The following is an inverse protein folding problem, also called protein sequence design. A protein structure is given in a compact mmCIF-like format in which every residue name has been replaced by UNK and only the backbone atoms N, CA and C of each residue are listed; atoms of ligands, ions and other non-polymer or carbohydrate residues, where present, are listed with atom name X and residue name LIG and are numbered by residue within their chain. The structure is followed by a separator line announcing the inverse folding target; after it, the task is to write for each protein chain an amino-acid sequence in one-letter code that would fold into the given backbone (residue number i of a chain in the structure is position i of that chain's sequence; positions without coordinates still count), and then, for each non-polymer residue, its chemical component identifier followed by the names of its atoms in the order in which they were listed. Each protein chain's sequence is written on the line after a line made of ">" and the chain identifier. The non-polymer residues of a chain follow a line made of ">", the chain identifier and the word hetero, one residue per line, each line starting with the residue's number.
data_IF_021159909042
#
_entry.id   IF_021159909042
#
_cell.length_a   1.000
_cell.length_b   1.000
_cell.length_c   1.000
_cell.angle_alpha   90.00
_cell.angle_beta   90.00
_cell.angle_gamma   90.00
#
_symmetry.space_group_name_H-M   'P 1'
#
loop_
_entity.id
_entity.type
_entity.pdbx_description
1 polymer ?
#
# COMPACT_ATOMS: atom_id res chain seq x y z
N UNK A 1 19.82 -2.10 -5.11
CA UNK A 1 19.71 -0.39 -4.12
C UNK A 1 20.85 0.70 -5.09
N UNK A 2 22.19 0.43 -5.21
CA UNK A 2 23.04 1.72 -6.11
C UNK A 2 22.50 1.90 -7.17
N UNK A 3 22.03 1.21 -7.68
CA UNK A 3 21.56 1.49 -9.29
C UNK A 3 20.07 2.79 -9.24
N UNK A 4 19.14 1.95 -8.25
CA UNK A 4 18.19 2.90 -7.93
C UNK A 4 18.13 4.29 -7.37
N UNK A 5 19.76 3.84 -6.71
CA UNK A 5 20.24 5.42 -5.48
C UNK A 5 20.99 6.00 -6.82
N UNK A 6 21.54 5.95 -7.88
CA UNK A 6 22.04 6.80 -8.78
C UNK A 6 21.34 7.48 -9.82
N UNK A 7 19.84 6.36 -9.98
CA UNK A 7 18.84 6.55 -11.03
C UNK A 7 17.98 8.70 -10.23
N UNK A 8 18.06 7.80 -8.94
CA UNK A 8 17.57 9.31 -7.97
C UNK A 8 18.09 9.98 -7.79
N UNK A 9 19.26 9.65 -7.42
CA UNK A 9 20.65 10.91 -7.04
C UNK A 9 20.27 11.62 -7.74
N UNK A 10 20.08 12.04 -9.59
CA UNK A 10 20.06 13.10 -10.64
C UNK A 10 18.62 14.08 -9.99
N UNK A 11 18.21 13.50 -9.13
CA UNK A 11 16.64 14.68 -8.76
C UNK A 11 16.61 14.94 -7.30
N UNK A 12 17.53 14.35 -6.40
CA UNK A 12 17.45 15.00 -4.82
C UNK A 12 18.65 15.67 -4.79
N UNK A 13 18.94 17.16 -4.76
CA UNK A 13 20.00 18.06 -4.55
C UNK A 13 20.48 17.47 -2.92
N UNK A 14 19.25 16.74 -2.74
CA UNK A 14 19.58 16.41 -0.55
C UNK A 14 19.45 14.79 -0.53
N UNK A 15 19.73 13.69 -1.42
CA UNK A 15 19.78 12.12 -1.63
C UNK A 15 21.00 11.87 -0.85
N UNK A 16 20.51 11.23 -0.09
CA UNK A 16 21.16 10.17 1.22
C UNK A 16 21.19 8.81 0.70
N UNK A 17 22.15 8.40 0.30
CA UNK A 17 22.46 6.62 0.25
C UNK A 17 22.12 5.93 0.92
N UNK A 18 20.76 5.38 0.88
CA UNK A 18 20.02 4.48 1.69
C UNK A 18 20.86 3.37 2.35
N UNK A 19 21.14 3.17 3.81
CA UNK A 19 21.68 2.21 4.44
C UNK A 19 21.27 1.38 4.65
N UNK A 20 20.38 0.83 4.24
CA UNK A 20 19.35 -0.62 4.22
C UNK A 20 20.07 -1.75 3.43
N UNK A 21 20.44 -2.53 4.49
CA UNK A 21 20.38 -4.25 4.04
C UNK A 21 19.69 -5.02 3.67
N UNK A 22 18.57 -4.68 3.48
CA UNK A 22 17.32 -5.42 2.72
C UNK A 22 17.87 -6.16 1.55
N UNK A 23 17.83 -7.39 1.55
CA UNK A 23 17.49 -8.07 0.07
C UNK A 23 16.40 -7.68 -0.38
N UNK A 24 16.58 -7.74 -1.99
CA UNK A 24 15.46 -7.57 -3.06
C UNK A 24 15.67 -8.85 -3.83
N UNK A 25 14.23 -9.67 -3.41
CA UNK A 25 14.02 -11.06 -3.99
C UNK A 25 12.95 -10.38 -4.79
N UNK A 26 12.72 -11.43 -6.12
CA UNK A 26 12.09 -11.60 -6.80
C UNK A 26 11.52 -13.00 -7.53
N UNK A 27 10.25 -13.40 -6.92
CA UNK A 27 10.08 -14.22 -7.60
C UNK A 27 9.29 -14.38 -9.29
N UNK A 28 9.35 -15.12 -10.29
CA UNK A 28 8.75 -15.03 -10.91
C UNK A 28 7.62 -16.67 -10.95
N UNK A 29 6.24 -15.97 -11.41
CA UNK A 29 5.58 -16.96 -11.79
C UNK A 29 4.85 -17.86 -12.58
N UNK A 30 3.20 -18.42 -12.95
CA UNK A 30 3.38 -18.65 -14.22
C UNK A 30 1.71 -17.88 -14.43
N UNK A 31 0.98 -17.40 -13.68
CA UNK A 31 -0.18 -16.64 -13.71
C UNK A 31 -0.54 -16.40 -12.26
N UNK A 32 -1.94 -14.64 -12.10
CA UNK A 32 -2.28 -14.49 -11.15
C UNK A 32 -2.25 -15.60 -10.07
N UNK A 33 -3.28 -16.41 -10.12
CA UNK A 33 -3.32 -17.23 -9.33
C UNK A 33 -2.62 -17.71 -8.24
N UNK A 34 -1.62 -18.53 -8.78
CA UNK A 34 -0.14 -19.07 -8.55
C UNK A 34 0.68 -18.02 -8.01
N UNK A 35 0.71 -16.75 -8.16
CA UNK A 35 1.37 -15.39 -7.82
C UNK A 35 0.77 -14.92 -6.25
N UNK A 36 -0.74 -14.79 -6.42
CA UNK A 36 -1.58 -14.13 -5.31
C UNK A 36 -1.65 -15.82 -4.17
N UNK A 37 -1.59 -16.87 -4.40
CA UNK A 37 -1.32 -18.12 -3.52
C UNK A 37 0.17 -18.05 -3.13
N UNK A 38 1.19 -17.95 -4.05
CA UNK A 38 2.32 -17.75 -3.47
C UNK A 38 2.83 -16.57 -2.60
N UNK A 39 2.10 -15.08 -2.69
CA UNK A 39 1.64 -13.88 -1.46
C UNK A 39 1.08 -14.52 -0.56
N UNK A 40 0.23 -15.47 -0.36
CA UNK A 40 -0.51 -15.48 0.73
C UNK A 40 0.70 -16.61 2.07
N UNK A 41 1.09 -17.76 1.06
CA UNK A 41 2.10 -18.90 1.76
C UNK A 41 3.07 -17.94 2.42
N UNK A 42 3.42 -16.76 1.77
CA UNK A 42 4.39 -15.92 2.08
C UNK A 42 3.97 -15.18 3.49
N UNK A 43 2.53 -14.34 3.27
CA UNK A 43 2.30 -13.59 4.65
C UNK A 43 2.06 -15.06 5.56
N UNK A 44 1.61 -16.02 5.14
CA UNK A 44 1.39 -16.77 6.48
C UNK A 44 2.43 -17.29 7.13
N UNK A 45 3.71 -17.64 6.54
CA UNK A 45 4.99 -18.07 7.24
C UNK A 45 5.47 -16.88 8.02
N UNK A 46 5.65 -15.46 7.31
CA UNK A 46 5.74 -13.65 8.24
C UNK A 46 5.40 -13.51 9.90
N UNK A 47 3.79 -14.28 9.46
CA UNK A 47 3.18 -14.07 10.77
C UNK A 47 2.78 -14.99 11.73
N UNK A 48 3.71 -16.11 11.01
CA UNK A 48 4.09 -17.10 12.11
C UNK A 48 4.77 -16.46 13.19
N UNK A 49 5.35 -15.59 13.41
CA UNK A 49 6.28 -14.92 14.20
C UNK A 49 5.45 -13.63 14.52
N UNK A 50 5.22 -13.46 15.60
CA UNK A 50 4.05 -12.44 16.10
C UNK A 50 4.50 -11.16 16.05
N UNK A 51 6.04 -10.94 15.96
CA UNK A 51 6.68 -10.05 16.33
C UNK A 51 6.96 -9.38 14.69
N UNK A 52 6.73 -10.23 13.42
CA UNK A 52 6.38 -9.84 12.40
C UNK A 52 5.65 -8.96 11.77
N UNK A 53 5.72 -8.01 10.83
CA UNK A 53 4.92 -7.32 10.40
C UNK A 53 5.04 -7.33 8.95
N UNK A 54 4.05 -7.36 8.09
CA UNK A 54 4.16 -7.32 6.43
C UNK A 54 3.23 -6.16 5.90
N UNK A 55 3.61 -5.60 4.99
CA UNK A 55 2.26 -4.90 4.07
C UNK A 55 3.01 -5.11 3.05
N UNK A 56 1.93 -5.58 2.13
CA UNK A 56 1.73 -5.72 0.69
C UNK A 56 1.45 -4.38 0.15
N UNK A 57 2.17 -4.51 -0.99
CA UNK A 57 2.17 -2.99 -1.66
C UNK A 57 2.15 -2.69 -3.06
N UNK A 58 0.84 -2.14 -3.21
CA UNK A 58 0.28 -2.64 -4.78
C UNK A 58 0.66 -0.94 -5.20
N UNK A 59 0.82 -1.45 -6.64
CA UNK A 59 0.58 0.26 -7.25
C UNK A 59 -0.55 0.84 -7.74
N UNK A 60 -1.50 -0.06 -7.85
CA UNK A 60 -3.09 0.69 -8.01
C UNK A 60 -4.04 -0.48 -6.75
N UNK A 61 -4.71 -0.17 -5.91
CA UNK A 61 -5.98 -0.79 -5.16
C UNK A 61 -6.40 -2.25 -6.16
N UNK A 62 -7.03 -1.55 -7.31
CA UNK A 62 -7.12 -2.85 -7.72
C UNK A 62 -6.63 -4.35 -7.59
N UNK A 63 -5.38 -4.12 -7.91
CA UNK A 63 -4.13 -5.41 -7.78
C UNK A 63 -4.42 -5.81 -6.48
N UNK A 64 -4.86 -5.42 -5.43
CA UNK A 64 -4.94 -6.18 -4.25
C UNK A 64 -6.47 -6.31 -3.64
N UNK A 65 -7.17 -6.49 -4.91
CA UNK A 65 -8.95 -7.40 -4.69
C UNK A 65 -8.51 -8.99 -4.40
N UNK A 66 -7.78 -9.16 -5.21
CA UNK A 66 -7.64 -10.99 -5.23
C UNK A 66 -7.05 -11.00 -3.89
N UNK A 67 -5.74 -10.55 -3.72
CA UNK A 67 -5.31 -10.59 -2.00
C UNK A 67 -6.24 -10.79 -1.08
N UNK A 68 -6.82 -9.49 -0.57
CA UNK A 68 -7.71 -9.32 -0.03
C UNK A 68 -8.58 -10.45 0.31
N UNK A 69 -9.52 -11.06 -0.90
CA UNK A 69 -10.40 -12.19 -0.96
C UNK A 69 -10.13 -13.60 -0.46
N UNK A 70 -8.51 -13.45 -0.73
CA UNK A 70 -7.63 -15.15 -0.29
C UNK A 70 -7.03 -14.94 1.25
N UNK A 71 -6.77 -13.77 1.49
CA UNK A 71 -6.90 -13.01 3.09
C UNK A 71 -8.34 -13.84 4.10
N UNK A 72 -9.17 -12.60 3.49
CA UNK A 72 -10.14 -13.37 4.04
C UNK A 72 -10.77 -14.77 4.04
N UNK A 73 -11.15 -15.56 2.62
CA UNK A 73 -10.99 -16.86 2.92
C UNK A 73 -9.93 -17.36 3.64
N UNK A 74 -8.91 -17.58 3.91
CA UNK A 74 -7.69 -17.97 4.85
C UNK A 74 -7.90 -17.50 6.31
N UNK A 75 -9.05 -16.68 6.95
CA UNK A 75 -9.27 -15.85 7.67
C UNK A 75 -7.79 -15.20 8.66
N UNK A 76 -7.10 -14.24 7.79
CA UNK A 76 -5.98 -13.98 8.13
C UNK A 76 -6.56 -12.59 8.25
N UNK A 77 -6.13 -12.15 9.85
CA UNK A 77 -6.56 -10.43 9.86
C UNK A 77 -5.37 -9.71 9.02
N UNK A 78 -5.90 -8.54 8.74
CA UNK A 78 -5.40 -7.98 8.25
C UNK A 78 -6.25 -6.01 7.95
N UNK A 79 -5.34 -5.46 7.57
CA UNK A 79 -5.56 -4.15 7.93
C UNK A 79 -5.56 -3.72 6.20
N UNK A 80 -6.87 -3.31 5.98
CA UNK A 80 -7.11 -3.26 4.34
C UNK A 80 -7.26 -1.53 4.20
N UNK A 81 -6.29 -0.68 3.69
CA UNK A 81 -6.27 0.45 3.20
C UNK A 81 -6.10 0.59 1.56
N UNK A 82 -6.79 -0.33 0.91
CA UNK A 82 -7.32 0.19 -0.63
C UNK A 82 -8.18 1.30 -0.90
N UNK A 83 -8.90 1.65 -0.25
CA UNK A 83 -9.78 3.06 -0.03
C UNK A 83 -8.78 4.13 -0.82
N UNK A 84 -9.64 5.37 -1.69
CA UNK A 84 -9.06 6.12 -2.06
C UNK A 84 -10.16 7.49 -1.37
N UNK A 85 -9.59 8.56 -1.58
CA UNK A 85 -9.71 9.57 -0.78
C UNK A 85 -11.64 10.19 -1.41
N UNK A 86 -11.23 10.28 -2.52
CA UNK A 86 -12.46 9.97 -3.45
C UNK A 86 -13.50 9.28 -3.51
N UNK A 87 -13.25 7.61 -3.17
CA UNK A 87 -14.62 6.68 -2.45
C UNK A 87 -15.87 7.79 -1.79
N UNK A 88 -16.88 7.23 -2.69
CA UNK A 88 -18.10 7.93 -1.54
C UNK A 88 -18.26 7.50 -0.22
N UNK A 89 -17.63 6.33 0.09
CA UNK A 89 -18.01 5.87 1.60
C UNK A 89 -17.22 6.31 2.30
N UNK A 90 -15.84 6.70 1.73
CA UNK A 90 -14.79 7.78 2.70
C UNK A 90 -15.38 8.71 2.93
N UNK A 91 -16.09 9.41 2.04
CA UNK A 91 -16.46 11.01 1.84
C UNK A 91 -17.65 11.11 3.03
N UNK A 92 -18.29 9.97 3.17
CA UNK A 92 -19.80 9.35 4.01
C UNK A 92 -18.82 9.15 5.43
N UNK A 93 -18.56 8.62 5.48
CA UNK A 93 -17.47 8.58 6.92
C UNK A 93 -17.13 9.53 7.25
N UNK A 94 -16.34 10.71 7.00
CA UNK A 94 -15.87 11.37 7.63
C UNK A 94 -17.48 12.43 7.57
N UNK A 95 -18.01 12.74 7.21
CA UNK A 95 -19.52 13.16 7.30
C UNK A 95 -19.84 12.86 8.84
N UNK A 96 -20.35 11.87 8.72
CA UNK A 96 -20.84 10.78 9.67
C UNK A 96 -19.97 10.93 11.28
N UNK A 97 -18.70 10.80 11.00
CA UNK A 97 -17.55 10.87 11.88
C UNK A 97 -17.83 12.37 12.32
N UNK A 98 -17.28 13.59 11.96
CA UNK A 98 -17.39 14.81 12.77
C UNK A 98 -18.91 15.17 12.90
N UNK A 99 -19.57 14.50 12.62
CA UNK A 99 -21.76 15.32 12.72
C UNK A 99 -21.34 14.01 14.21
N UNK A 100 -21.32 12.58 14.30
CA UNK A 100 -21.45 12.09 15.93
C UNK A 100 -20.43 13.25 16.96
N UNK A 101 -19.13 13.37 16.14
CA UNK A 101 -18.68 14.07 17.33
C UNK A 101 -18.43 15.44 17.83
N UNK A 102 -19.05 15.86 17.34
CA UNK A 102 -20.09 17.41 17.91
C UNK A 102 -21.15 16.87 18.71
N UNK A 103 -21.81 15.97 17.83
CA UNK A 103 -23.00 15.83 18.69
C UNK A 103 -22.90 15.32 20.10
N UNK A 104 -21.63 14.24 20.19
CA UNK A 104 -21.46 13.43 21.21
C UNK A 104 -20.55 14.45 22.56
N UNK A 105 -19.82 15.33 21.83
CA UNK A 105 -18.60 16.07 22.84
C UNK A 105 -19.85 17.40 22.75
N UNK A 106 -19.30 18.79 23.68
CA UNK A 106 -19.78 19.87 23.71
C UNK A 106 -17.93 20.51 24.04
N UNK A 107 -17.42 20.69 23.24
CA UNK A 107 -15.86 21.50 23.28
C UNK A 107 -15.31 20.67 23.94
N UNK A 108 -15.10 19.60 24.46
CA UNK A 108 -14.05 18.94 25.12
C UNK A 108 -14.23 17.14 25.11
N UNK A 109 -13.31 16.83 24.71
CA UNK A 109 -13.08 15.72 24.17
C UNK A 109 -12.69 14.41 25.82
N UNK A 110 -13.68 14.13 26.27
CA UNK A 110 -14.12 13.05 27.15
C UNK A 110 -14.09 11.27 27.17
N UNK A 111 -13.30 10.70 27.26
CA UNK A 111 -13.20 9.11 27.16
C UNK A 111 -14.88 8.58 27.11
N UNK A 112 -15.20 9.02 27.62
CA UNK A 112 -17.28 8.37 27.94
C UNK A 112 -17.49 8.62 26.32
N UNK A 113 -17.62 10.39 26.05
CA UNK A 113 -17.87 11.01 24.76
C UNK A 113 -17.62 10.61 23.55
N UNK A 114 -16.28 10.64 23.81
CA UNK A 114 -15.79 9.33 22.55
C UNK A 114 -16.09 7.94 22.15
N UNK A 115 -16.47 7.21 23.63
CA UNK A 115 -17.02 6.06 23.06
C UNK A 115 -18.42 6.20 22.86
N UNK A 116 -19.36 7.34 23.13
CA UNK A 116 -20.61 7.30 22.58
C UNK A 116 -20.46 7.66 21.22
N UNK A 117 -19.51 8.76 20.64
CA UNK A 117 -19.78 8.85 19.27
C UNK A 117 -18.98 7.66 18.36
N UNK A 118 -18.23 6.69 18.66
CA UNK A 118 -17.54 5.50 18.58
C UNK A 118 -19.14 4.59 17.86
N UNK A 119 -20.40 4.38 19.17
CA UNK A 119 -21.31 3.88 18.99
C UNK A 119 -22.12 4.39 18.26
N UNK A 120 -22.50 5.84 17.55
CA UNK A 120 -23.26 6.65 17.10
C UNK A 120 -22.77 6.45 15.71
N UNK A 121 -21.55 6.55 15.05
CA UNK A 121 -20.23 6.20 14.06
C UNK A 121 -21.20 4.57 13.39
N UNK A 122 -21.01 3.72 14.17
CA UNK A 122 -21.45 2.03 14.16
C UNK A 122 -22.35 2.26 13.79
N UNK A 123 -23.76 2.58 14.96
CA UNK A 123 -25.09 2.94 14.06
C UNK A 123 -25.42 3.29 13.01
N UNK A 124 -24.71 3.90 12.46
CA UNK A 124 -25.05 4.76 11.21
C UNK A 124 -24.41 4.33 10.22
N UNK A 125 -23.39 3.44 9.86
CA UNK A 125 -22.85 2.19 8.89
C UNK A 125 -23.74 2.30 7.98
N UNK A 126 -24.75 1.98 7.57
CA UNK A 126 -25.85 2.00 6.60
C UNK A 126 -25.90 3.40 5.88
N UNK A 127 -25.71 4.44 6.37
CA UNK A 127 -25.34 5.54 5.40
C UNK A 127 -24.46 6.07 5.09
N UNK A 128 -22.98 5.00 5.16
CA UNK A 128 -21.65 5.13 4.97
C UNK A 128 -21.79 4.24 3.53
N UNK A 129 -22.09 3.00 3.82
CA UNK A 129 -21.89 1.66 2.73
C UNK A 129 -23.00 1.39 2.30
N UNK A 130 -23.52 0.77 1.81
CA UNK A 130 -24.83 0.22 0.99
C UNK A 130 -24.26 -1.29 0.38
N UNK A 131 -23.02 -1.32 0.29
CA UNK A 131 -22.84 -2.42 -0.71
C UNK A 131 -22.15 -3.49 0.49
N UNK A 132 -21.66 -4.82 0.45
CA UNK A 132 -20.86 -5.64 0.72
C UNK A 132 -19.39 -5.42 0.65
N UNK A 133 -19.22 -5.26 -0.81
CA UNK A 133 -17.89 -5.05 -1.40
C UNK A 133 -17.14 -4.29 -0.91
N UNK A 134 -17.54 -2.84 -0.34
CA UNK A 134 -17.80 -1.40 0.04
C UNK A 134 -17.26 -1.33 1.51
N UNK A 135 -17.48 -2.65 2.56
CA UNK A 135 -17.37 -3.04 4.04
C UNK A 135 -16.47 -2.39 4.39
N UNK A 136 -15.19 -3.02 3.82
CA UNK A 136 -14.04 -2.74 3.93
C UNK A 136 -13.33 -1.28 4.55
N UNK A 137 -13.88 -0.49 3.78
CA UNK A 137 -13.96 1.12 3.90
C UNK A 137 -13.93 1.67 5.15
N UNK A 138 -15.92 1.46 5.46
CA UNK A 138 -16.08 1.62 6.80
C UNK A 138 -15.11 0.66 7.87
N UNK A 139 -15.14 -0.78 7.77
CA UNK A 139 -14.36 -1.19 9.07
C UNK A 139 -12.69 -0.59 9.00
N UNK A 140 -12.25 -0.46 8.05
CA UNK A 140 -10.94 0.76 8.14
C UNK A 140 -10.77 1.66 8.50
N UNK A 141 -11.99 2.34 8.08
CA UNK A 141 -11.67 4.22 8.57
C UNK A 141 -12.26 4.17 10.23
N UNK A 142 -13.15 3.46 10.52
CA UNK A 142 -13.50 2.77 12.19
C UNK A 142 -12.50 2.71 13.04
N UNK A 143 -11.29 1.93 12.58
CA UNK A 143 -10.30 1.35 13.13
C UNK A 143 -9.67 2.71 12.91
N UNK A 144 -9.39 3.66 12.06
CA UNK A 144 -8.52 4.94 12.44
C UNK A 144 -9.27 5.86 13.55
N UNK A 145 -10.29 5.59 13.00
CA UNK A 145 -11.76 6.82 14.19
C UNK A 145 -10.96 6.36 15.36
N UNK A 146 -10.87 5.05 15.72
CA UNK A 146 -10.48 4.47 16.88
C UNK A 146 -8.86 4.46 17.45
N UNK A 147 -8.15 4.59 17.16
CA UNK A 147 -6.64 4.98 17.00
C UNK A 147 -6.51 6.09 17.01
N UNK A 148 -7.36 7.49 16.49
CA UNK A 148 -7.16 9.04 17.05
C UNK A 148 -7.78 9.05 17.97
N UNK A 149 -8.76 8.30 18.29
CA UNK A 149 -9.05 8.62 19.76
C UNK A 149 -8.61 8.11 21.09
N UNK A 150 -7.71 6.99 20.39
CA UNK A 150 -6.46 6.21 21.67
C UNK A 150 -5.50 7.48 21.60
N UNK A 151 -4.72 7.74 20.17
CA UNK A 151 -3.67 8.62 20.41
C UNK A 151 -4.02 9.86 20.92
N UNK A 152 -5.48 10.26 20.30
CA UNK A 152 -5.73 12.23 21.46
C UNK A 152 -4.96 11.88 22.72
N UNK A 153 -5.04 10.87 23.52
CA UNK A 153 -5.15 11.10 24.89
C UNK A 153 -3.63 11.58 25.60
N UNK A 154 -2.72 10.52 24.63
CA UNK A 154 -1.25 11.79 24.77
C UNK A 154 -1.04 12.70 24.39
N UNK A 155 -2.09 13.78 23.84
CA UNK A 155 -1.55 15.04 23.58
C UNK A 155 -1.84 15.40 24.45
N UNK A 156 -0.71 16.07 24.94
CA UNK A 156 -0.74 17.27 25.77
C UNK A 156 -1.97 18.18 25.81
N UNK A 157 -1.88 18.71 27.48
CA UNK A 157 -2.95 19.33 27.22
C UNK A 157 -4.36 19.21 28.27
N UNK A 158 -5.42 20.03 27.93
CA UNK A 158 -6.66 20.18 28.50
C UNK A 158 -7.35 18.70 27.43
N UNK A 159 -8.71 18.74 27.94
CA UNK A 159 -10.05 17.98 27.46
C UNK A 159 -9.81 19.20 26.10
N UNK A 160 -10.36 20.27 25.85
CA UNK A 160 -9.97 21.55 25.41
C UNK A 160 -9.28 21.02 23.90
N UNK A 161 -7.64 20.86 24.39
CA UNK A 161 -6.82 20.72 23.06
C UNK A 161 -6.81 19.12 22.69
N UNK A 162 -7.62 18.26 23.39
CA UNK A 162 -7.68 17.25 22.57
C UNK A 162 -9.29 17.09 21.86
N UNK A 163 -10.33 17.71 21.83
CA UNK A 163 -11.09 18.58 21.08
C UNK A 163 -10.40 18.89 19.80
N UNK A 164 -9.79 19.67 19.90
CA UNK A 164 -9.27 20.46 18.89
C UNK A 164 -8.12 19.62 18.38
N UNK A 165 -7.72 18.66 18.51
CA UNK A 165 -6.69 18.06 17.59
C UNK A 165 -7.72 17.10 16.91
N UNK A 166 -8.67 16.39 17.49
CA UNK A 166 -9.75 15.47 17.20
C UNK A 166 -10.66 16.09 15.83
N UNK A 167 -10.85 17.01 16.37
CA UNK A 167 -12.26 18.01 15.30
C UNK A 167 -11.10 18.45 14.18
N UNK A 168 -9.81 19.28 14.10
CA UNK A 168 -9.02 19.27 13.11
C UNK A 168 -8.51 18.35 12.23
N UNK A 169 -8.45 16.95 12.72
CA UNK A 169 -8.02 15.85 12.08
C UNK A 169 -8.85 15.38 11.17
N UNK A 170 -10.68 15.22 11.87
CA UNK A 170 -11.41 15.14 11.10
C UNK A 170 -12.15 16.05 10.00
N UNK A 171 -11.81 17.03 10.43
CA UNK A 171 -12.56 18.17 9.43
C UNK A 171 -11.22 18.22 8.33
N UNK A 172 -9.97 17.91 8.64
CA UNK A 172 -9.22 17.94 7.20
C UNK A 172 -8.65 16.79 6.77
N UNK A 173 -9.88 15.77 6.82
CA UNK A 173 -9.78 14.11 6.71
C UNK A 173 -8.62 13.26 6.90
N UNK A 174 -7.33 14.01 8.27
CA UNK A 174 -6.53 13.33 8.41
C UNK A 174 -6.40 11.74 8.94
N UNK A 175 -7.63 10.97 9.09
CA UNK A 175 -7.31 9.83 9.64
C UNK A 175 -6.35 8.63 8.81
N UNK A 176 -5.72 9.20 7.68
CA UNK A 176 -4.84 8.32 7.58
C UNK A 176 -3.33 8.43 7.92
N UNK A 177 -3.13 9.35 8.71
CA UNK A 177 -2.38 9.31 9.20
C UNK A 177 -1.92 8.45 10.48
N UNK A 178 -3.27 8.05 10.84
CA UNK A 178 -3.13 7.06 12.28
C UNK A 178 -2.65 5.66 11.94
N UNK A 179 -2.51 5.41 10.38
CA UNK A 179 -2.10 3.85 9.86
C UNK A 179 -0.66 3.80 10.09
N UNK A 180 0.03 4.84 11.12
CA UNK A 180 1.41 4.64 11.85
C UNK A 180 1.31 4.16 12.95
N UNK A 181 -0.03 3.71 14.01
CA UNK A 181 -0.35 3.56 14.89
C UNK A 181 -1.17 2.06 14.33
N UNK A 182 -1.19 1.33 13.37
CA UNK A 182 -1.78 0.41 13.06
C UNK A 182 -0.97 -1.07 13.86
N UNK A 183 -1.67 -1.61 14.82
CA UNK A 183 -0.97 -3.07 15.21
C UNK A 183 -1.27 -3.91 14.36
N UNK A 184 -1.92 -4.57 13.12
CA UNK A 184 -2.15 -5.27 12.96
C UNK A 184 -0.93 -5.68 12.16
N UNK A 185 -0.54 -7.40 11.77
CA UNK A 185 0.19 -7.94 11.50
C UNK A 185 1.03 -7.41 9.79
N UNK A 186 -0.58 -7.52 9.58
CA UNK A 186 -0.55 -7.38 7.35
C UNK A 186 -1.44 -6.10 7.56
N UNK A 187 -0.90 -5.50 6.55
CA UNK A 187 -1.50 -4.29 6.11
C UNK A 187 -1.00 -4.64 4.24
N UNK A 188 -2.52 -4.61 3.89
CA UNK A 188 -2.93 -4.53 2.55
C UNK A 188 -2.83 -2.69 2.13
N UNK A 189 -2.25 -2.35 0.97
CA UNK A 189 -2.06 -0.53 0.75
C UNK A 189 -1.85 -0.72 -0.33
N UNK A 190 -1.93 1.03 -0.84
CA UNK A 190 -1.16 1.42 -2.24
C UNK A 190 0.27 1.63 -1.59
N UNK A 191 1.40 1.81 -3.01
CA UNK A 191 2.53 2.14 -2.41
C UNK A 191 2.46 3.87 -2.16
N UNK A 192 1.72 4.62 -2.70
CA UNK A 192 1.41 6.09 -2.49
C UNK A 192 0.54 6.50 -0.43
N UNK A 193 0.03 5.79 -0.27
CA UNK A 193 -0.60 5.12 0.93
C UNK A 193 0.52 5.11 2.47
N UNK A 194 1.86 4.25 1.83
CA UNK A 194 2.64 3.65 2.59
C UNK A 194 3.59 4.93 2.51
N UNK A 195 3.75 6.32 1.85
CA UNK A 195 4.55 7.20 2.49
C UNK A 195 5.03 7.15 3.63
N UNK A 196 5.88 7.25 4.43
CA UNK A 196 6.17 7.49 5.65
C UNK A 196 6.55 6.41 6.59
N UNK A 197 5.56 5.71 5.75
CA UNK A 197 5.02 4.36 6.74
C UNK A 197 6.17 2.90 6.90
N UNK A 198 6.40 2.35 7.64
CA UNK A 198 7.91 1.09 7.26
C UNK A 198 7.22 -0.15 7.71
N UNK A 199 7.13 -1.40 7.11
CA UNK A 199 7.39 -2.46 8.00
C UNK A 199 8.46 -3.41 8.49
N UNK A 200 8.53 -4.56 8.83
CA UNK A 200 9.77 -5.34 8.45
C UNK A 200 9.68 -6.23 7.10
N UNK A 201 8.85 -6.62 6.87
CA UNK A 201 8.83 -7.22 5.23
C UNK A 201 8.21 -6.52 4.87
N UNK A 202 8.32 -6.27 3.32
CA UNK A 202 7.47 -5.64 2.44
C UNK A 202 7.07 -6.04 1.19
N UNK A 203 6.30 -6.75 0.47
CA UNK A 203 5.50 -7.29 -0.50
C UNK A 203 5.07 -6.52 -1.52
N UNK A 204 5.31 -6.93 -2.91
CA UNK A 204 5.49 -5.84 -4.38
C UNK A 204 4.48 -6.52 -5.62
N UNK A 205 3.51 -7.35 -5.10
CA UNK A 205 3.26 -7.68 -6.27
C UNK A 205 2.95 -7.34 -7.67
N UNK A 206 2.61 -8.26 -8.50
CA UNK A 206 2.55 -7.61 -9.91
C UNK A 206 2.92 -6.69 -10.61
N UNK A 207 4.13 -6.95 -10.60
CA UNK A 207 5.17 -6.42 -11.33
C UNK A 207 5.83 -6.84 -13.00
N UNK A 208 4.21 -6.23 -13.65
CA UNK A 208 4.39 -6.80 -14.92
C UNK A 208 3.98 -5.36 -15.96
N UNK A 209 4.36 -5.19 -16.72
CA UNK A 209 4.79 -4.04 -17.63
C UNK A 209 3.16 -3.78 -18.43
N UNK A 210 2.88 -2.53 -17.96
CA UNK A 210 1.24 -1.59 -18.14
C UNK A 210 0.44 -2.03 -17.01
N UNK A 211 1.37 -2.85 -15.84
CA UNK A 211 0.62 -2.35 -14.31
C UNK A 211 1.76 -1.66 -14.01
N UNK A 212 2.76 -1.66 -13.63
CA UNK A 212 3.71 -1.41 -13.25
C UNK A 212 5.59 -1.16 -14.16
N UNK A 213 5.52 0.11 -14.60
CA UNK A 213 4.89 0.78 -15.05
C UNK A 213 3.15 0.96 -15.45
N UNK A 214 2.69 1.94 -15.12
CA UNK A 214 1.13 2.07 -15.28
C UNK A 214 0.80 2.14 -17.04
N UNK A 215 1.32 2.15 -17.72
CA UNK A 215 1.93 2.94 -19.43
C UNK A 215 3.06 1.95 -19.78
N UNK A 216 2.92 2.36 -21.03
CA UNK A 216 4.15 2.31 -21.96
C UNK A 216 4.85 3.13 -22.26
N UNK A 217 6.33 3.17 -21.71
CA UNK A 217 7.31 4.23 -21.49
C UNK A 217 8.39 4.25 -22.38
N UNK A 218 8.45 3.49 -23.59
CA UNK A 218 9.75 3.16 -24.36
C UNK A 218 9.02 3.72 -25.24
N UNK A 219 9.51 3.91 -26.96
CA UNK A 219 9.35 4.05 -28.29
C UNK A 219 8.91 3.26 -28.69
N UNK A 220 9.65 2.33 -28.76
CA UNK A 220 9.35 0.39 -28.99
C UNK A 220 8.56 -0.10 -29.08
N UNK A 221 8.09 -0.19 -27.47
CA UNK A 221 6.60 -0.47 -26.91
C UNK A 221 5.43 0.08 -27.02
N UNK A 222 5.47 1.31 -27.42
CA UNK A 222 4.32 2.31 -27.77
C UNK A 222 3.95 2.23 -29.47
N UNK A 223 5.19 2.28 -29.71
CA UNK A 223 4.65 1.51 -31.99
C UNK A 223 4.53 0.03 -31.81
N UNK A 224 4.67 -0.67 -31.25
CA UNK A 224 4.05 -2.02 -31.09
C UNK A 224 2.45 -2.15 -30.02
N UNK A 225 2.22 -1.06 -29.18
CA UNK A 225 1.20 -1.53 -28.34
C UNK A 225 1.39 -2.74 -27.24
N UNK A 226 2.73 -3.46 -27.02
CA UNK A 226 2.90 -3.83 -26.12
C UNK A 226 4.90 -3.70 -26.01
N UNK A 227 4.45 -3.80 -24.45
CA UNK A 227 6.22 -4.23 -24.08
C UNK A 227 6.82 -5.60 -25.11
N UNK A 228 7.58 -5.40 -26.24
CA UNK A 228 8.30 -6.53 -26.52
C UNK A 228 9.60 -7.23 -26.37
N UNK A 229 9.83 -7.02 -24.45
CA UNK A 229 10.79 -7.21 -23.95
C UNK A 229 10.72 -8.97 -24.21
N UNK A 230 11.60 -9.48 -24.69
CA UNK A 230 12.35 -10.70 -24.62
C UNK A 230 12.92 -10.59 -22.99
N UNK A 231 13.05 -11.72 -22.50
CA UNK A 231 13.77 -11.68 -20.98
C UNK A 231 15.02 -10.73 -20.89
N UNK A 232 15.42 -10.86 -22.26
CA UNK A 232 16.98 -10.72 -22.30
C UNK A 232 16.55 -8.45 -23.08
N UNK A 233 17.81 -7.99 -22.70
CA UNK A 233 18.44 -6.46 -21.97
C UNK A 233 17.08 -5.39 -23.47
N UNK A 234 16.68 -4.61 -22.22
CA UNK A 234 16.29 -3.36 -23.09
C UNK A 234 17.08 -2.02 -22.74
N UNK A 235 17.87 -1.80 -23.92
CA UNK A 235 17.91 -0.15 -23.95
C UNK A 235 16.88 0.67 -24.18
N UNK A 236 16.71 1.39 -22.51
CA UNK A 236 15.87 2.47 -22.14
C UNK A 236 15.93 3.36 -23.17
N UNK A 237 14.85 3.38 -24.38
CA UNK A 237 15.04 4.66 -25.31
C UNK A 237 12.96 5.01 -25.09
N UNK A 238 13.45 5.16 -23.86
CA UNK A 238 11.84 5.93 -23.97
C UNK A 238 11.66 7.73 -24.58
N UNK A 239 10.14 7.15 -25.12
CA UNK A 239 9.86 8.84 -25.51
C UNK A 239 10.14 9.37 -24.54
N UNK A 240 10.40 11.49 -25.25
CA UNK A 240 11.51 11.94 -24.65
C UNK A 240 10.07 12.87 -23.91
N UNK A 241 8.58 12.78 -24.18
CA UNK A 241 7.18 13.07 -23.50
C UNK A 241 7.15 12.30 -22.50
N UNK A 242 7.48 10.83 -22.47
CA UNK A 242 7.78 9.95 -21.22
C UNK A 242 8.73 10.08 -19.88
N UNK A 243 9.24 10.61 -20.24
CA UNK A 243 10.59 10.67 -19.32
C UNK A 243 10.00 11.80 -17.87
N UNK A 244 9.55 12.16 -18.16
CA UNK A 244 8.93 13.04 -16.71
C UNK A 244 8.07 11.40 -15.94
N UNK A 245 7.19 10.77 -16.58
CA UNK A 245 6.16 9.83 -15.93
C UNK A 245 7.29 8.64 -15.75
N UNK A 246 7.85 8.15 -16.61
CA UNK A 246 8.85 6.88 -15.97
C UNK A 246 9.98 7.36 -15.01
N UNK A 247 10.09 8.28 -15.02
CA UNK A 247 10.97 8.96 -13.51
C UNK A 247 10.24 8.82 -11.92
N UNK A 248 8.87 9.49 -12.41
CA UNK A 248 7.66 9.11 -11.34
C UNK A 248 7.64 7.79 -10.95
N UNK A 249 7.31 6.84 -12.10
CA UNK A 249 7.18 5.73 -11.74
C UNK A 249 8.38 4.90 -11.18
N UNK A 250 9.60 5.10 -11.05
CA UNK A 250 10.99 4.98 -10.64
C UNK A 250 10.86 5.04 -9.22
N UNK A 251 10.81 6.29 -8.93
CA UNK A 251 10.35 7.23 -7.50
C UNK A 251 9.55 6.47 -6.95
N UNK A 252 8.33 5.90 -7.39
CA UNK A 252 6.89 5.00 -6.76
C UNK A 252 7.68 3.99 -6.62
N UNK A 253 8.64 3.45 -7.04
CA UNK A 253 9.24 1.71 -6.70
C UNK A 253 10.13 1.51 -5.87
N UNK A 254 11.15 2.90 -5.85
CA UNK A 254 11.70 3.25 -4.73
C UNK A 254 11.27 3.62 -3.06
N UNK A 255 10.31 4.75 -3.36
CA UNK A 255 9.26 4.22 -2.30
C UNK A 255 8.88 3.03 -1.78
N UNK A 256 8.11 2.39 -2.40
CA UNK A 256 8.08 1.02 -1.94
C UNK A 256 8.67 0.22 -1.18
N UNK A 257 10.78 -0.30 -2.31
CA UNK A 257 11.25 -0.87 -1.57
C UNK A 257 12.03 -0.46 -0.23
N UNK A 258 11.78 0.98 0.32
CA UNK A 258 12.66 1.35 1.21
C UNK A 258 11.63 1.51 2.40
N UNK A 259 10.48 1.22 2.08
CA UNK A 259 9.26 1.17 3.12
C UNK A 259 9.68 -0.02 4.26
N UNK A 260 10.46 -1.55 3.50
CA UNK A 260 10.84 -2.75 4.25
C UNK A 260 12.20 -2.25 5.15
N UNK A 261 11.86 -2.92 6.99
CA UNK A 261 13.50 -2.57 7.57
C UNK A 261 14.40 -4.00 7.53
N UNK A 262 13.52 -5.13 6.63
CA UNK A 262 14.38 -6.39 6.33
C UNK A 262 14.69 -6.53 5.31
N UNK A 263 13.20 -7.30 4.47
CA UNK A 263 13.36 -7.72 3.21
C UNK A 263 12.32 -7.28 2.10
N UNK A 264 12.47 -7.33 0.59
CA UNK A 264 11.49 -7.39 -0.07
C UNK A 264 11.23 -8.41 -0.78
N UNK A 265 9.94 -8.45 -0.89
CA UNK A 265 9.69 -9.56 -2.09
C UNK A 265 9.06 -8.80 -3.24
N UNK A 266 9.60 -8.75 -4.46
CA UNK A 266 9.22 -8.84 -5.24
C UNK A 266 8.28 -9.69 -6.03
N UNK A 267 7.36 -9.63 -6.80
CA UNK A 267 6.73 -10.96 -7.37
C UNK A 267 6.10 -10.35 -8.96
N UNK A 268 6.09 -11.54 -10.41
CA UNK A 268 6.20 -11.07 -11.19
C UNK A 268 5.22 -12.51 -12.05
N UNK A 269 3.96 -12.26 -12.51
CA UNK A 269 3.75 -13.55 -13.25
C UNK A 269 3.63 -13.22 -14.98
N UNK A 270 3.75 -14.64 -16.10
CA UNK A 270 3.82 -14.28 -17.03
C UNK A 270 2.68 -14.99 -17.85
N UNK A 271 1.41 -14.77 -16.98
CA UNK A 271 0.18 -15.45 -17.62
C UNK A 271 -0.91 -14.46 -18.32
N UNK A 272 -1.85 -14.65 -18.78
CA UNK A 272 -2.50 -13.75 -19.52
C UNK A 272 -3.36 -12.55 -18.88
N UNK A 273 -3.42 -11.42 -19.69
CA UNK A 273 -3.84 -10.50 -19.24
C UNK A 273 -5.77 -10.64 -19.70
N UNK A 274 -6.17 -9.60 -19.54
CA UNK A 274 -7.47 -9.28 -19.61
C UNK A 274 -8.04 -9.42 -21.08
N UNK A 275 -6.87 -9.29 -21.90
CA UNK A 275 -6.91 -9.25 -23.50
C UNK A 275 -6.76 -10.37 -24.26
N UNK A 276 -6.13 -11.81 -23.17
CA UNK A 276 -5.86 -12.92 -23.57
C UNK A 276 -4.12 -12.36 -24.30
N UNK A 277 -3.37 -11.97 -23.62
CA UNK A 277 -2.18 -11.46 -23.91
C UNK A 277 -1.27 -11.76 -23.60
N UNK A 278 -0.18 -12.39 -23.80
CA UNK A 278 0.91 -12.72 -22.44
C UNK A 278 1.24 -11.30 -21.77
N UNK A 279 1.30 -11.30 -20.48
CA UNK A 279 1.84 -10.65 -19.61
C UNK A 279 3.45 -10.12 -19.46
N UNK A 280 4.26 -9.72 -19.64
CA UNK A 280 5.54 -9.45 -19.53
C UNK A 280 5.90 -8.73 -18.30
N UNK A 281 7.59 -8.88 -17.82
CA UNK A 281 7.83 -8.25 -16.50
C UNK A 281 7.82 -6.76 -16.58
N UNK A 282 7.82 -6.65 -15.87
CA UNK A 282 8.44 -5.08 -15.71
C UNK A 282 9.45 -4.38 -16.00
N UNK A 283 9.85 -3.51 -16.66
CA UNK A 283 11.14 -2.74 -17.15
C UNK A 283 11.46 -2.33 -16.24
N UNK A 284 11.22 -2.04 -15.48
CA UNK A 284 12.15 -1.31 -13.86
C UNK A 284 12.21 -2.55 -13.56
N UNK A 285 12.27 -3.57 -13.05
CA UNK A 285 13.24 -4.79 -12.90
C UNK A 285 14.64 -4.84 -13.40
N UNK A 286 14.41 -4.42 -14.62
CA UNK A 286 16.02 -4.38 -15.62
C UNK A 286 16.63 -3.16 -15.69
N UNK A 287 16.12 -2.35 -14.37
CA UNK A 287 17.70 -1.00 -13.92
C UNK A 287 18.50 -2.35 -13.26
N UNK A 288 19.75 -1.01 -13.81
CA UNK A 288 21.53 -1.74 -13.98
C UNK A 288 21.13 -1.33 -12.27
N UNK A 289 22.31 -2.53 -11.69
CA UNK A 289 22.58 -3.03 -10.32
C UNK A 289 21.45 -2.95 -9.57
N UNK A 290 19.83 -3.22 -9.60
CA UNK A 290 18.75 -4.07 -9.29
C UNK A 290 19.57 -5.64 -9.15
N UNK A 291 20.53 -6.00 -8.17
CA UNK A 291 20.19 -7.50 -7.63
C UNK A 291 19.61 -8.22 -7.65
N UNK A 292 18.52 -8.69 -8.07
CA UNK A 292 17.75 -9.81 -8.12
C UNK A 292 17.79 -11.18 -7.72
N UNK A 293 17.53 -11.57 -6.69
CA UNK A 293 17.66 -13.27 -6.23
C UNK A 293 16.41 -13.77 -6.23
N UNK A 294 16.03 -15.02 -6.94
CA UNK A 294 15.37 -16.01 -7.15
C UNK A 294 14.86 -16.52 -5.81
N UNK A 295 13.64 -17.16 -5.37
CA UNK A 295 13.33 -17.29 -4.12
C UNK A 295 12.65 -18.13 -3.22
N UNK A 296 12.72 -18.72 -2.39
CA UNK A 296 11.53 -19.47 -1.89
C UNK A 296 11.08 -19.67 -0.74
N UNK A 297 10.07 -19.44 0.18
CA UNK A 297 9.83 -18.97 1.12
C UNK A 297 10.50 -19.64 1.85
N UNK A 298 10.32 -20.92 1.95
CA UNK A 298 11.11 -21.71 3.01
C UNK A 298 12.30 -21.89 3.80
N UNK A 299 12.98 -20.89 2.54
CA UNK A 299 14.51 -20.45 2.61
C UNK A 299 14.91 -19.41 3.35
N UNK A 300 14.15 -18.27 3.77
CA UNK A 300 14.21 -17.18 4.37
C UNK A 300 13.61 -16.67 5.17
N UNK A 301 12.89 -16.98 5.84
CA UNK A 301 12.29 -16.84 7.26
C UNK A 301 12.31 -18.56 7.68
N UNK A 302 13.30 -17.50 8.68
CA UNK A 302 13.72 -18.57 9.96
C UNK A 302 13.42 -18.62 11.09
#
# INVERSE_FOLDING_TARGET
>A
MKALDLLIRDYAENYKPSSLKASVLLKHLSNDAEEDKFIIQGIEQIVSNRDNKVAVLVRAGWQGNSIAEMLDQKGIQYFNALFRENDSEYLSFYNVALEEFHNATSGKAVQRDLQRCLRAVEARKGEIYQRDDKKYIFDSMYKLLEILFIESRKVDGTSKDKYEYIDFTLGNKGLKHMMEFIDEQVVLTTIHAAKGLEWEYVIIPKLNGFAFPSSYMCNPCQDAGSCNRGLDYCEFTYAEEMKKAFKEEISILYVAITRAKKDVFLTVNTGLNRWNHMKTTSCLLNLEGLALVDYEWKSIIK
#
